data_IF_147049376145
#
_entry.id   IF_147049376145
#
_cell.length_a   1.000
_cell.length_b   1.000
_cell.length_c   1.000
_cell.angle_alpha   90.00
_cell.angle_beta   90.00
_cell.angle_gamma   90.00
#
_symmetry.space_group_name_H-M   'P 1'
#
loop_
_entity.id
_entity.type
_entity.pdbx_description
1 polymer ?
#
# COMPACT_ATOMS: atom_id res chain seq x y z
N UNK A 1 11.03 -11.34 -25.28
CA UNK A 1 11.80 -11.37 -24.09
C UNK A 1 11.28 -10.76 -22.70
N UNK A 2 10.82 -12.11 -21.99
CA UNK A 2 10.69 -11.40 -20.56
C UNK A 2 12.13 -11.17 -19.42
N UNK A 3 11.77 -10.15 -19.04
CA UNK A 3 13.12 -9.68 -18.53
C UNK A 3 13.03 -10.45 -17.14
N UNK A 4 13.66 -11.51 -16.74
CA UNK A 4 13.84 -11.91 -15.44
C UNK A 4 13.90 -11.05 -14.37
N UNK A 5 13.24 -11.04 -13.65
CA UNK A 5 13.11 -9.26 -12.27
C UNK A 5 14.24 -9.94 -11.67
N UNK A 6 15.25 -8.73 -12.51
CA UNK A 6 16.46 -8.37 -11.62
C UNK A 6 16.33 -8.59 -9.97
N UNK A 7 16.73 -9.28 -9.44
CA UNK A 7 16.67 -9.60 -8.20
C UNK A 7 17.29 -8.34 -7.59
N UNK A 8 15.98 -7.86 -7.00
CA UNK A 8 16.13 -6.68 -6.11
C UNK A 8 17.49 -6.57 -5.05
N UNK A 9 18.25 -5.05 -4.95
CA UNK A 9 19.31 -5.29 -4.17
C UNK A 9 18.83 -5.66 -2.63
N UNK A 10 20.06 -6.08 -2.05
CA UNK A 10 20.00 -7.13 -1.00
C UNK A 10 19.38 -4.95 0.15
N UNK A 11 18.74 -5.45 0.79
CA UNK A 11 17.50 -4.60 1.82
C UNK A 11 17.09 -3.81 1.14
N UNK A 12 16.32 -4.04 0.20
CA UNK A 12 15.22 -3.73 -0.58
C UNK A 12 13.66 -4.30 -0.62
N UNK A 13 12.91 -3.29 -0.06
CA UNK A 13 11.33 -3.80 0.39
C UNK A 13 10.83 -4.03 -1.11
N UNK A 14 10.51 -5.18 -1.56
CA UNK A 14 9.40 -5.70 -2.90
C UNK A 14 8.07 -6.19 -2.60
N UNK A 15 7.35 -5.05 -3.32
CA UNK A 15 5.50 -5.15 -3.27
C UNK A 15 5.85 -6.21 -4.35
N UNK A 16 5.26 -7.34 -4.70
CA UNK A 16 4.88 -7.85 -6.42
C UNK A 16 4.32 -7.47 -6.40
N UNK A 17 4.32 -7.87 -8.23
CA UNK A 17 3.93 -7.17 -9.14
C UNK A 17 2.55 -7.72 -9.43
N UNK A 18 1.09 -7.06 -9.74
CA UNK A 18 -0.23 -7.77 -9.46
C UNK A 18 -1.10 -7.73 -10.63
N UNK A 19 -1.13 -9.17 -11.21
CA UNK A 19 -1.75 -9.12 -12.47
C UNK A 19 -2.69 -8.50 -12.71
N UNK A 20 -3.13 -7.91 -13.88
CA UNK A 20 -4.18 -6.67 -14.38
C UNK A 20 -5.38 -7.29 -14.47
N UNK A 21 -5.40 -8.23 -14.30
CA UNK A 21 -6.83 -9.52 -14.28
C UNK A 21 -7.67 -9.21 -13.19
N UNK A 22 -6.76 -8.61 -11.90
CA UNK A 22 -7.47 -8.73 -10.60
C UNK A 22 -8.05 -7.57 -10.21
N UNK A 23 -8.17 -6.48 -11.82
CA UNK A 23 -8.76 -5.11 -11.70
C UNK A 23 -8.99 -4.26 -10.32
N UNK A 24 -7.87 -3.91 -9.73
CA UNK A 24 -7.40 -3.53 -8.75
C UNK A 24 -7.35 -1.89 -9.18
N UNK A 25 -7.86 -0.86 -8.36
CA UNK A 25 -6.80 0.36 -9.15
C UNK A 25 -5.55 0.82 -9.31
N UNK A 26 -4.97 0.84 -10.51
CA UNK A 26 -3.59 1.39 -10.48
C UNK A 26 -2.70 2.16 -9.82
N UNK A 27 -3.97 3.34 -9.03
CA UNK A 27 -2.87 4.42 -8.78
C UNK A 27 -2.82 3.86 -7.37
N UNK A 28 -3.95 2.90 -6.77
CA UNK A 28 -3.60 2.33 -5.66
C UNK A 28 -2.28 1.66 -5.34
N UNK A 29 -2.08 0.48 -6.79
CA UNK A 29 -0.95 -0.08 -6.83
C UNK A 29 0.18 0.62 -6.46
N UNK A 30 0.40 1.40 -7.55
CA UNK A 30 1.28 2.44 -7.51
C UNK A 30 1.48 2.59 -5.86
N UNK A 31 0.86 3.31 -5.21
CA UNK A 31 1.04 4.24 -3.71
C UNK A 31 1.43 3.00 -2.98
N UNK A 32 0.84 1.67 -2.87
CA UNK A 32 1.14 0.44 -2.45
C UNK A 32 2.69 0.37 -2.08
N UNK A 33 3.08 0.33 -3.76
CA UNK A 33 4.58 -0.16 -4.07
C UNK A 33 5.35 0.67 -3.21
N UNK A 34 4.57 1.92 -3.83
CA UNK A 34 6.03 3.42 -3.31
C UNK A 34 5.99 3.14 -2.08
N UNK A 35 4.87 3.25 -0.97
CA UNK A 35 4.79 2.64 0.52
C UNK A 35 5.79 1.35 1.21
N UNK A 36 5.20 0.22 0.35
CA UNK A 36 6.49 -0.71 0.64
C UNK A 36 7.82 -0.72 0.32
N UNK A 37 8.30 0.18 -0.36
CA UNK A 37 9.71 0.62 -0.96
C UNK A 37 10.10 1.80 0.40
N UNK A 38 8.99 2.51 0.33
CA UNK A 38 9.49 3.49 1.45
C UNK A 38 10.03 3.35 2.67
N UNK A 39 8.70 2.29 3.31
CA UNK A 39 8.88 2.16 5.05
C UNK A 39 9.49 0.84 5.21
N UNK A 40 9.91 -0.46 4.16
CA UNK A 40 10.07 -1.64 4.24
C UNK A 40 11.54 -1.40 3.87
N UNK A 41 12.29 -1.05 2.94
CA UNK A 41 13.88 -0.86 2.69
C UNK A 41 14.65 -0.26 4.26
N UNK A 42 15.98 -1.13 3.91
CA UNK A 42 16.70 -0.78 4.77
C UNK A 42 17.24 0.92 4.71
N UNK A 43 17.85 1.52 6.17
CA UNK A 43 18.30 2.74 5.90
C UNK A 43 19.79 3.22 4.78
N UNK A 44 20.17 2.14 4.46
CA UNK A 44 21.58 1.93 3.21
C UNK A 44 20.71 2.13 1.97
N UNK A 45 19.44 2.01 2.25
CA UNK A 45 18.63 2.08 0.27
C UNK A 45 17.97 3.41 0.88
N UNK A 46 17.00 3.51 1.75
CA UNK A 46 15.95 4.87 1.91
C UNK A 46 16.70 5.38 3.02
N UNK A 47 16.82 6.79 2.88
CA UNK A 47 17.19 7.36 4.15
C UNK A 47 15.90 7.58 4.99
N UNK A 48 15.98 7.17 6.50
CA UNK A 48 14.68 6.92 7.30
C UNK A 48 13.85 8.43 7.43
N UNK A 49 14.54 9.81 7.52
CA UNK A 49 14.30 10.70 8.04
C UNK A 49 13.45 11.06 6.42
N UNK A 50 13.72 11.25 5.28
CA UNK A 50 13.05 11.41 4.56
C UNK A 50 11.83 10.57 3.71
N UNK A 51 12.02 9.37 4.03
CA UNK A 51 10.97 8.58 3.31
C UNK A 51 9.67 8.69 4.88
N UNK A 52 9.49 9.19 5.83
CA UNK A 52 9.00 9.04 6.97
C UNK A 52 8.35 10.67 6.48
N UNK A 53 8.87 11.92 5.90
CA UNK A 53 8.71 12.80 5.56
C UNK A 53 7.59 12.88 4.62
N UNK A 54 8.16 11.89 3.21
CA UNK A 54 6.95 11.57 2.27
C UNK A 54 5.85 11.00 2.61
N UNK A 55 6.05 9.97 3.72
CA UNK A 55 4.92 9.26 4.13
C UNK A 55 3.99 9.80 5.06
N UNK A 56 4.38 11.03 5.89
CA UNK A 56 3.51 11.51 6.23
C UNK A 56 2.44 12.69 5.13
N UNK A 57 3.38 12.79 4.18
CA UNK A 57 2.32 13.68 3.08
C UNK A 57 1.59 13.11 2.10
N UNK A 58 2.02 11.41 2.14
CA UNK A 58 1.22 10.48 1.29
C UNK A 58 -0.48 10.35 2.82
N UNK A 59 0.15 9.91 4.01
CA UNK A 59 -1.27 10.11 4.48
C UNK A 59 -1.82 11.40 4.71
N UNK A 60 -1.54 12.19 4.68
CA UNK A 60 -2.70 13.80 4.06
C UNK A 60 -3.34 13.64 3.34
N UNK A 61 -3.24 12.89 1.92
CA UNK A 61 -3.63 12.47 0.78
C UNK A 61 -4.53 11.74 0.87
N UNK A 62 -4.00 10.62 1.35
CA UNK A 62 -4.84 9.26 1.71
C UNK A 62 -5.88 9.48 2.14
N UNK A 63 -6.03 10.38 3.38
CA UNK A 63 -7.06 10.64 4.18
C UNK A 63 -8.25 11.14 3.74
N UNK A 64 -8.17 12.38 2.75
CA UNK A 64 -8.86 12.80 2.01
C UNK A 64 -10.09 11.61 1.35
N UNK A 65 -9.38 10.51 1.26
CA UNK A 65 -10.32 9.39 0.35
C UNK A 65 -11.60 9.32 1.29
N UNK A 66 -12.79 9.47 0.45
CA UNK A 66 -14.67 9.29 1.30
C UNK A 66 -15.01 9.14 -0.03
N UNK A 67 -15.93 8.46 0.45
CA UNK A 67 -17.61 8.01 -0.03
C UNK A 67 -16.90 6.77 -1.10
N UNK A 68 -17.14 6.71 -2.35
CA UNK A 68 -16.95 5.52 -3.18
C UNK A 68 -15.70 5.38 -3.70
N UNK A 69 -14.81 6.43 -3.84
CA UNK A 69 -13.47 6.16 -3.66
C UNK A 69 -12.42 5.54 -2.35
N UNK A 70 -13.06 5.67 -1.36
CA UNK A 70 -12.87 5.45 -0.38
C UNK A 70 -13.74 3.78 0.02
N UNK A 71 -14.67 3.21 -0.52
CA UNK A 71 -15.08 2.06 -0.48
C UNK A 71 -14.64 1.05 -1.63
N UNK A 72 -13.88 1.73 -2.82
CA UNK A 72 -13.10 0.96 -3.60
C UNK A 72 -11.92 0.70 -3.38
N UNK A 73 -11.21 1.60 -2.41
CA UNK A 73 -9.80 1.12 -2.33
C UNK A 73 -9.73 0.01 -1.39
N UNK A 74 -11.06 0.51 -0.19
CA UNK A 74 -11.27 -1.07 0.84
C UNK A 74 -11.31 -2.42 -0.29
N UNK A 75 -12.24 -2.50 -0.68
CA UNK A 75 -12.41 -3.84 -1.73
C UNK A 75 -11.52 -4.35 -2.58
N UNK A 76 -10.66 -3.01 -3.17
CA UNK A 76 -9.14 -3.39 -4.05
C UNK A 76 -8.36 -4.24 -2.93
N UNK A 77 -8.33 -3.60 -1.37
CA UNK A 77 -7.17 -4.01 -0.39
C UNK A 77 -7.75 -5.53 -0.37
N UNK A 78 -8.88 -5.74 0.29
CA UNK A 78 -9.36 -6.41 0.13
C UNK A 78 -9.43 -8.16 -0.69
N UNK A 79 -9.55 -7.97 -2.23
CA UNK A 79 -9.07 -8.59 -3.28
C UNK A 79 -7.56 -8.80 -3.12
N UNK A 80 -7.00 -7.96 -3.15
CA UNK A 80 -5.14 -8.26 -3.18
C UNK A 80 -4.42 -8.70 -1.91
N UNK A 81 -5.60 -8.94 -0.40
CA UNK A 81 -5.24 -9.86 0.70
C UNK A 81 -5.96 -10.88 0.50
N UNK A 82 -6.91 -11.26 -0.29
CA UNK A 82 -7.57 -12.47 -0.44
C UNK A 82 -6.41 -13.18 -1.10
N UNK A 83 -6.06 -12.66 -2.85
CA UNK A 83 -5.04 -12.90 -3.62
C UNK A 83 -3.82 -13.93 -3.11
N UNK A 84 -2.96 -12.74 -2.18
CA UNK A 84 -2.35 -12.51 -1.72
C UNK A 84 -1.94 -14.08 -0.43
N UNK A 85 -2.98 -14.23 -0.07
CA UNK A 85 -2.82 -15.21 0.94
C UNK A 85 -3.33 -16.98 -0.30
N UNK A 86 -3.80 -16.51 -1.49
CA UNK A 86 -3.71 -17.86 -2.29
C UNK A 86 -2.03 -18.20 -2.78
N UNK A 87 -1.86 -17.07 -3.30
CA UNK A 87 -0.14 -16.87 -3.61
C UNK A 87 0.88 -17.37 -2.28
N UNK A 88 0.07 -17.14 -1.16
CA UNK A 88 1.19 -17.53 0.16
C UNK A 88 2.16 -16.53 0.07
N UNK A 89 1.60 -15.50 0.04
CA UNK A 89 2.22 -14.23 0.44
C UNK A 89 2.80 -14.15 2.01
N UNK A 90 4.20 -13.76 2.44
CA UNK A 90 4.26 -13.08 3.79
C UNK A 90 3.21 -12.50 4.48
N UNK A 91 3.00 -13.46 5.91
CA UNK A 91 2.05 -12.86 6.58
C UNK A 91 2.54 -11.29 6.66
N UNK A 92 3.57 -10.80 6.94
CA UNK A 92 3.62 -9.32 6.82
C UNK A 92 3.03 -8.53 6.16
N UNK A 93 2.88 -8.90 4.79
CA UNK A 93 2.61 -8.65 3.51
C UNK A 93 0.78 -8.36 4.13
N UNK A 94 0.24 -9.45 4.27
CA UNK A 94 -1.02 -9.82 4.65
C UNK A 94 -1.77 -8.90 5.07
N UNK A 95 -0.86 -8.69 6.35
CA UNK A 95 -0.85 -7.76 7.28
C UNK A 95 -0.86 -6.30 6.99
N UNK A 96 -0.19 -5.76 6.28
CA UNK A 96 0.28 -4.70 5.83
C UNK A 96 -1.33 -3.71 4.93
N UNK A 97 -1.76 -5.13 4.22
CA UNK A 97 -2.76 -4.39 3.70
C UNK A 97 -4.04 -4.62 4.07
N UNK A 98 -3.99 -5.16 5.19
CA UNK A 98 -5.10 -5.19 6.52
C UNK A 98 -5.17 -4.36 7.20
N UNK A 99 -3.79 -3.49 7.75
CA UNK A 99 -3.87 -2.20 8.18
C UNK A 99 -3.73 -1.13 7.40
N UNK A 100 -3.65 -1.23 5.95
CA UNK A 100 -2.96 0.05 5.72
C UNK A 100 -3.63 0.92 5.56
N UNK A 101 -5.22 1.43 5.30
CA UNK A 101 -6.01 2.43 5.24
C UNK A 101 -5.85 3.09 7.02
N UNK A 102 -6.07 1.97 8.09
CA UNK A 102 -5.90 2.13 9.19
C UNK A 102 -4.69 3.23 9.72
N UNK A 103 -3.58 2.67 9.39
CA UNK A 103 -2.15 2.89 9.28
C UNK A 103 -1.93 4.46 9.11
N UNK A 104 -2.02 4.74 7.67
CA UNK A 104 -2.66 5.97 7.17
C UNK A 104 -3.75 7.02 7.56
N UNK A 105 -4.60 6.26 8.99
CA UNK A 105 -5.60 7.67 9.40
C UNK A 105 -6.62 7.54 8.58
N UNK A 106 -6.98 7.06 7.68
CA UNK A 106 -8.33 6.87 6.87
C UNK A 106 -9.19 6.31 7.28
N UNK A 107 -10.04 7.04 7.25
CA UNK A 107 -11.34 7.00 7.63
C UNK A 107 -11.93 6.69 9.55
N UNK A 108 -11.06 7.59 10.21
CA UNK A 108 -10.40 7.68 11.33
C UNK A 108 -11.73 9.74 11.36
N UNK A 109 -12.21 10.48 10.29
CA UNK A 109 -12.89 11.12 10.39
C UNK A 109 -14.37 10.91 11.21
N UNK A 110 -14.36 10.88 12.38
CA UNK A 110 -15.38 11.40 13.12
C UNK A 110 -16.08 12.81 12.54
N UNK A 111 -16.68 12.75 11.90
CA UNK A 111 -17.38 14.24 11.83
C UNK A 111 -18.49 14.46 12.28
N UNK A 112 -19.17 15.45 12.71
CA UNK A 112 -20.05 15.88 13.28
C UNK A 112 -21.70 15.22 12.45
N UNK A 113 -21.67 14.21 13.08
CA UNK A 113 -23.41 14.59 12.91
C UNK A 113 -23.93 15.74 12.59
N UNK A 114 -24.56 15.95 11.96
CA UNK A 114 -24.56 18.02 11.65
C UNK A 114 -26.22 17.18 11.10
N UNK A 115 -27.06 17.95 11.63
CA UNK A 115 -28.41 17.55 11.66
C UNK A 115 -29.13 17.98 10.68
#
# INVERSE_FOLDING_TARGET
>A
MADEPEEAPDGVAVFPLIPPELGVDPLLLAVLHAVVFLSGSDDEVVNPDASSEALEYMATYLQQLQGERLRRAREDLTCLRTYGRQEKWPKQLTLFLKTFLTDFGVGDHSGPLTP
#
